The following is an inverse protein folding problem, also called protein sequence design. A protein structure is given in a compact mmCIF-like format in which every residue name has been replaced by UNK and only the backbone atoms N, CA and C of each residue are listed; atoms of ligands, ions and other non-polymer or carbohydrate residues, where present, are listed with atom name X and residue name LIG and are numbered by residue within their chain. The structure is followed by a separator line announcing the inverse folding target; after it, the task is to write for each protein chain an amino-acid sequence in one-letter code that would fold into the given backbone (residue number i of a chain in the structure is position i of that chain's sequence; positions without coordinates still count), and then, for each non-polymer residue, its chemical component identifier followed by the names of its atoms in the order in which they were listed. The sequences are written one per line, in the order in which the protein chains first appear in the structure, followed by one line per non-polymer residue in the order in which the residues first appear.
data_IF_307365064530
#
_entry.id   IF_307365064530
#
_cell.length_a   1.000
_cell.length_b   1.000
_cell.length_c   1.000
_cell.angle_alpha   90.00
_cell.angle_beta   90.00
_cell.angle_gamma   90.00
#
_symmetry.space_group_name_H-M   'P 1'
#
loop_
_entity.id
_entity.type
_entity.pdbx_description
1 polymer ?
#
# COMPACT_ATOMS: atom_id res chain seq x y z
N UNK A 1 -12.67 27.01 -2.28
CA UNK A 1 -12.47 26.16 -3.29
C UNK A 1 -10.62 25.68 -2.66
N UNK A 2 -10.48 24.47 -2.26
CA UNK A 2 -9.67 23.67 -1.97
C UNK A 2 -8.33 23.76 -2.79
N UNK A 3 -6.81 24.27 -2.71
CA UNK A 3 -5.89 24.42 -3.67
C UNK A 3 -5.73 23.16 -4.17
N UNK A 4 -5.60 23.08 -5.17
CA UNK A 4 -4.88 21.73 -5.80
C UNK A 4 -3.51 21.55 -5.79
N UNK A 5 -3.43 20.34 -4.23
CA UNK A 5 -2.35 20.19 -3.86
C UNK A 5 -1.48 19.43 -4.65
N UNK A 6 -0.01 19.47 -4.63
CA UNK A 6 0.27 18.86 -5.72
C UNK A 6 0.47 17.14 -5.71
N UNK A 7 0.66 16.24 -6.66
CA UNK A 7 0.19 15.06 -5.99
C UNK A 7 1.52 14.49 -6.41
N UNK A 8 2.33 13.27 -5.67
CA UNK A 8 3.65 12.88 -6.07
C UNK A 8 3.60 11.49 -5.35
N UNK A 9 4.06 10.40 -6.47
CA UNK A 9 4.29 8.95 -5.75
C UNK A 9 5.47 9.27 -5.42
N UNK A 10 5.86 8.44 -3.93
CA UNK A 10 7.12 8.39 -3.39
C UNK A 10 7.46 6.67 -2.43
N UNK A 11 8.53 6.54 -2.23
CA UNK A 11 9.15 4.93 -1.56
C UNK A 11 8.70 5.54 -0.40
N UNK A 12 8.42 4.66 0.44
CA UNK A 12 7.40 4.52 2.07
C UNK A 12 7.57 2.96 2.60
N UNK A 13 8.15 3.21 4.06
CA UNK A 13 7.93 2.59 4.74
C UNK A 13 6.97 1.39 4.94
N UNK A 14 6.68 0.08 4.64
CA UNK A 14 5.26 0.19 5.00
C UNK A 14 4.66 0.20 6.63
N UNK A 15 5.68 0.28 7.55
CA UNK A 15 5.31 0.08 9.18
C UNK A 15 5.13 2.15 9.29
N UNK A 16 5.42 2.67 8.05
CA UNK A 16 5.08 4.43 8.15
C UNK A 16 3.94 4.40 9.35
N UNK A 17 3.51 5.74 10.29
CA UNK A 17 2.21 5.25 10.90
C UNK A 17 1.39 5.79 9.57
N UNK A 18 1.10 6.97 8.75
CA UNK A 18 -0.05 6.80 7.77
C UNK A 18 0.15 5.83 6.76
N UNK A 19 1.18 5.10 6.52
CA UNK A 19 0.87 3.40 5.99
C UNK A 19 0.03 2.28 6.74
N UNK A 20 0.44 2.39 7.64
CA UNK A 20 -0.29 1.62 8.73
C UNK A 20 -1.80 1.94 8.84
N UNK A 21 -2.18 3.05 9.42
CA UNK A 21 -3.96 3.73 8.57
C UNK A 21 -4.39 3.14 7.80
N UNK A 22 -3.45 3.82 6.51
CA UNK A 22 -4.24 3.05 5.19
C UNK A 22 -4.59 1.46 5.02
N UNK A 23 -3.52 0.73 5.28
CA UNK A 23 -2.94 -0.83 5.73
C UNK A 23 -4.63 -1.42 5.92
N UNK A 24 -4.32 -0.59 7.93
CA UNK A 24 -5.71 -1.53 8.52
C UNK A 24 -7.50 -0.71 7.90
N UNK A 25 -7.62 0.42 6.88
CA UNK A 25 -8.63 0.50 6.35
C UNK A 25 -8.93 -0.33 5.48
N UNK A 26 -7.77 -1.02 4.61
CA UNK A 26 -7.79 -1.39 3.36
C UNK A 26 -8.34 -3.23 3.81
N UNK A 27 -7.73 -3.63 4.92
CA UNK A 27 -7.96 -4.42 5.39
C UNK A 27 -8.96 -4.70 6.53
N UNK A 28 -9.75 -3.76 7.11
CA UNK A 28 -11.06 -3.58 7.60
C UNK A 28 -12.19 -3.84 6.43
N UNK A 29 -12.11 -3.22 5.48
CA UNK A 29 -12.35 -3.09 3.89
C UNK A 29 -12.94 -4.27 3.20
N UNK A 30 -11.67 -5.09 2.71
CA UNK A 30 -11.46 -6.55 2.30
C UNK A 30 -12.23 -7.53 3.20
N UNK A 31 -12.29 -7.26 4.78
CA UNK A 31 -12.58 -8.15 5.59
C UNK A 31 -13.96 -7.74 5.17
N UNK A 32 -14.58 -6.91 4.77
CA UNK A 32 -16.33 -6.47 4.74
C UNK A 32 -16.76 -7.41 3.51
N UNK A 33 -16.21 -7.75 3.19
CA UNK A 33 -16.38 -8.19 1.48
C UNK A 33 -16.02 -10.13 1.48
N UNK A 34 -15.02 -9.87 1.89
CA UNK A 34 -14.70 -11.69 1.83
C UNK A 34 -14.37 -12.55 3.07
N UNK A 35 -14.66 -13.74 3.34
CA UNK A 35 -14.46 -14.34 4.38
C UNK A 35 -13.19 -14.14 4.65
N UNK A 36 -12.66 -14.49 5.77
CA UNK A 36 -10.91 -14.61 6.55
C UNK A 36 -10.12 -15.31 5.68
N UNK A 37 -10.45 -16.79 5.34
CA UNK A 37 -9.47 -17.34 4.59
C UNK A 37 -9.43 -17.10 3.02
N UNK A 38 -9.81 -16.31 2.86
CA UNK A 38 -9.82 -14.89 1.35
C UNK A 38 -8.94 -14.24 1.26
N UNK A 39 -8.71 -13.29 2.39
CA UNK A 39 -7.73 -12.73 2.89
C UNK A 39 -6.40 -12.42 3.08
N UNK A 40 -5.86 -12.82 1.90
CA UNK A 40 -3.96 -13.14 1.78
C UNK A 40 -3.55 -11.51 2.13
N UNK A 41 -3.16 -11.05 3.30
CA UNK A 41 -2.74 -10.12 3.29
C UNK A 41 -1.35 -9.85 3.36
N UNK A 42 -0.65 -9.53 2.58
CA UNK A 42 1.15 -9.69 2.39
C UNK A 42 1.34 -8.63 3.35
N UNK A 43 2.43 -9.14 4.25
CA UNK A 43 2.93 -8.93 5.60
C UNK A 43 3.81 -7.92 5.08
N UNK A 44 4.33 -6.59 5.85
CA UNK A 44 5.12 -5.52 5.26
C UNK A 44 6.61 -5.75 5.03
N UNK A 45 6.75 -6.88 5.79
CA UNK A 45 8.29 -7.76 5.41
C UNK A 45 8.58 -7.92 3.95
N UNK A 46 7.44 -8.18 3.30
CA UNK A 46 7.41 -9.05 1.71
C UNK A 46 7.34 -8.02 0.87
N UNK A 47 7.13 -6.06 1.33
CA UNK A 47 7.04 -5.27 0.65
C UNK A 47 8.28 -4.24 0.89
N UNK A 48 9.03 -4.58 1.97
CA UNK A 48 10.74 -3.52 2.19
C UNK A 48 11.36 -4.24 1.04
N UNK A 49 12.94 -3.59 0.52
CA UNK A 49 13.45 -4.32 -0.29
C UNK A 49 14.83 -5.18 1.08
N UNK A 50 15.41 -6.12 0.28
CA UNK A 50 15.67 -6.23 -0.86
C UNK A 50 13.88 -6.93 -1.12
N UNK A 51 13.16 -7.37 -0.62
CA UNK A 51 11.82 -8.57 -1.38
C UNK A 51 10.41 -7.95 -1.79
N UNK A 52 10.83 -6.85 -2.01
CA UNK A 52 9.86 -5.91 -2.29
C UNK A 52 10.08 -4.46 -2.25
N UNK A 53 9.23 -3.33 -2.85
CA UNK A 53 8.51 -1.86 -3.01
C UNK A 53 7.38 -1.48 -2.35
N UNK A 54 7.46 -0.47 -1.65
CA UNK A 54 6.34 0.28 -1.46
C UNK A 54 6.30 1.46 -1.30
N UNK A 55 5.37 1.97 -1.61
CA UNK A 55 4.55 3.06 -1.84
C UNK A 55 3.35 4.25 -1.85
N UNK A 56 4.02 5.57 -1.04
CA UNK A 56 2.87 6.06 -0.91
C UNK A 56 2.66 7.05 -1.76
N UNK A 57 1.16 7.49 -1.87
CA UNK A 57 0.37 8.48 -2.91
C UNK A 57 -0.28 9.86 -1.98
N UNK A 58 1.00 10.65 -2.16
CA UNK A 58 0.41 11.80 -1.06
C UNK A 58 -0.14 12.87 -2.19
N UNK A 59 -1.18 13.25 -1.45
CA UNK A 59 -1.31 15.16 -1.67
C UNK A 59 -1.06 16.37 -1.40
N UNK A 60 -0.23 17.14 -1.10
CA UNK A 60 0.95 17.82 -0.28
C UNK A 60 1.28 16.77 0.90
N UNK A 61 0.92 16.95 1.87
CA UNK A 61 1.87 16.51 2.97
C UNK A 61 1.03 15.28 3.70
N UNK A 62 -0.55 15.12 3.16
CA UNK A 62 -1.90 13.50 2.94
C UNK A 62 -1.20 12.80 2.42
N UNK A 63 -1.06 11.97 3.16
CA UNK A 63 -0.98 10.23 2.45
C UNK A 63 -2.46 10.25 2.03
N UNK A 64 -2.48 9.97 0.50
CA UNK A 64 -4.23 9.30 0.09
C UNK A 64 -4.22 7.99 -0.45
N UNK A 65 -3.24 7.32 -0.60
CA UNK A 65 -3.20 6.19 -1.21
C UNK A 65 -1.61 5.28 -0.59
N UNK A 66 -1.64 4.37 -0.68
CA UNK A 66 -0.41 3.28 -1.11
C UNK A 66 -0.72 1.68 -1.79
N UNK A 67 0.80 1.46 -2.48
CA UNK A 67 1.07 0.35 -2.80
C UNK A 67 2.23 -0.41 -2.96
N UNK A 68 2.09 -1.74 -2.97
CA UNK A 68 3.34 -2.31 -3.08
C UNK A 68 3.58 -3.25 -4.01
N UNK A 69 5.02 -3.74 -4.05
CA UNK A 69 5.28 -4.61 -5.44
C UNK A 69 6.05 -5.75 -4.58
N UNK A 70 5.57 -6.73 -4.61
CA UNK A 70 6.54 -8.42 -4.17
C UNK A 70 7.46 -8.42 -4.87
N UNK A 71 8.66 -8.86 -5.26
CA UNK A 71 9.28 -9.40 -6.15
C UNK A 71 9.54 -10.54 -6.22
N UNK A 72 9.56 -10.94 -7.53
CA UNK A 72 10.11 -12.42 -7.79
C UNK A 72 11.55 -12.56 -8.44
N UNK A 73 12.70 -12.17 -8.43
CA UNK A 73 13.15 -12.13 -9.01
C UNK A 73 13.98 -12.86 -9.87
N UNK A 74 13.98 -13.75 -9.55
CA UNK A 74 14.23 -15.09 -10.34
C UNK A 74 13.55 -16.02 -11.32
N UNK A 75 12.44 -15.23 -11.31
CA UNK A 75 10.85 -15.79 -12.12
C UNK A 75 10.66 -14.36 -12.96
N UNK A 76 11.54 -13.65 -13.01
CA UNK A 76 11.34 -12.21 -13.35
C UNK A 76 9.96 -11.14 -13.41
N UNK A 77 9.20 -11.63 -12.09
CA UNK A 77 7.77 -10.51 -12.10
C UNK A 77 7.80 -9.88 -10.82
N UNK A 78 6.75 -9.25 -10.54
CA UNK A 78 6.12 -8.93 -9.95
C UNK A 78 5.23 -8.71 -8.95
N UNK A 79 4.28 -9.06 -7.91
CA UNK A 79 2.61 -8.92 -7.66
C UNK A 79 2.48 -7.46 -7.03
N UNK A 80 1.67 -6.94 -7.25
CA UNK A 80 0.90 -5.37 -6.76
C UNK A 80 0.02 -6.21 -5.61
N UNK A 81 0.48 -5.57 -4.52
CA UNK A 81 -0.19 -5.81 -3.37
C UNK A 81 -0.78 -4.95 -2.44
N UNK A 82 -1.33 -4.74 -1.25
CA UNK A 82 -1.74 -3.13 -0.41
C UNK A 82 -2.29 -2.47 -1.47
N UNK A 83 -2.73 -2.56 -2.32
CA UNK A 83 -3.73 -1.55 -3.05
C UNK A 83 -4.18 -0.49 -2.57
N UNK A 84 -4.58 0.61 -2.57
CA UNK A 84 -5.56 1.04 -1.62
C UNK A 84 -5.59 3.05 -1.74
N UNK A 85 -6.79 3.23 -1.88
CA UNK A 85 -6.66 4.91 -2.12
C UNK A 85 -7.98 5.32 -1.62
N UNK A 86 -7.72 6.36 -1.09
CA UNK A 86 -9.20 7.13 -0.10
C UNK A 86 -9.79 7.70 -1.44
N UNK A 87 -11.08 7.41 -0.91
CA UNK A 87 -12.27 8.07 -1.58
C UNK A 87 -11.87 10.14 -1.83
#
# INVERSE_FOLDING_TARGET
MTADLPVRLAPLDPGHPDAQALIAMSEAYMSALYPSESNHFEPANGLRPPQGSFYGLWRGERLVGCGGVKHFDADGYGEIKRLFVLD
#
